data_IF_142486799880
#
_entry.id   IF_142486799880
#
_cell.length_a   1.000
_cell.length_b   1.000
_cell.length_c   1.000
_cell.angle_alpha   90.00
_cell.angle_beta   90.00
_cell.angle_gamma   90.00
#
_symmetry.space_group_name_H-M   'P 1'
#
loop_
_entity.id
_entity.type
_entity.pdbx_description
1 polymer ?
#
# COMPACT_ATOMS: atom_id res chain seq x y z
N UNK A 1 -15.82 34.38 -10.57
CA UNK A 1 -14.87 34.30 -8.87
C UNK A 1 -14.70 32.73 -9.43
N UNK A 2 -13.73 32.59 -8.88
CA UNK A 2 -12.92 30.92 -9.07
C UNK A 2 -13.58 30.15 -7.81
N UNK A 3 -14.16 29.57 -8.55
CA UNK A 3 -13.54 28.17 -7.78
C UNK A 3 -12.86 27.48 -7.03
N UNK A 4 -12.11 28.04 -5.68
CA UNK A 4 -11.47 27.75 -4.96
C UNK A 4 -10.58 26.63 -5.69
N UNK A 5 -9.04 26.52 -6.25
CA UNK A 5 -8.13 25.62 -7.27
C UNK A 5 -7.81 24.49 -5.89
N UNK A 6 -8.15 23.62 -5.99
CA UNK A 6 -8.25 22.53 -5.41
C UNK A 6 -6.91 21.53 -6.02
N UNK A 7 -6.33 21.60 -5.61
CA UNK A 7 -4.80 21.15 -6.13
C UNK A 7 -4.63 20.31 -5.33
N UNK A 8 -4.67 19.92 -3.97
CA UNK A 8 -3.89 18.66 -2.87
C UNK A 8 -5.15 18.20 -1.84
N UNK A 9 -4.59 17.17 -2.07
CA UNK A 9 -5.64 15.95 -1.22
C UNK A 9 -5.15 15.16 0.03
N UNK A 10 -5.49 14.78 0.78
CA UNK A 10 -4.94 14.17 2.13
C UNK A 10 -5.82 13.01 2.39
N UNK A 11 -5.23 12.16 2.38
CA UNK A 11 -5.60 10.43 2.04
C UNK A 11 -5.75 9.47 3.56
N UNK A 12 -6.35 9.03 4.14
CA UNK A 12 -5.94 7.80 4.76
C UNK A 12 -6.69 6.99 4.71
N UNK A 13 -5.72 5.76 4.60
CA UNK A 13 -6.63 4.22 4.05
C UNK A 13 -7.32 3.51 5.12
N UNK A 14 -8.64 3.19 4.58
CA UNK A 14 -9.31 2.22 5.81
C UNK A 14 -8.33 1.59 6.75
N UNK A 15 -7.89 0.76 5.87
CA UNK A 15 -7.28 -0.51 6.92
C UNK A 15 -6.55 0.15 7.66
N UNK A 16 -6.43 1.37 8.26
CA UNK A 16 -6.01 2.02 9.59
C UNK A 16 -7.03 1.25 10.49
N UNK A 17 -8.28 1.28 10.39
CA UNK A 17 -9.32 0.85 11.42
C UNK A 17 -9.12 -0.38 11.68
N UNK A 18 -8.44 -1.42 11.49
CA UNK A 18 -7.71 -2.84 11.31
C UNK A 18 -6.66 -3.03 11.87
N UNK A 19 -5.98 -1.89 11.96
CA UNK A 19 -4.33 -2.38 12.59
C UNK A 19 -3.48 -1.98 11.13
N UNK A 20 -3.69 -1.49 10.35
CA UNK A 20 -2.69 -1.41 8.60
C UNK A 20 -3.12 0.05 8.59
N UNK A 21 -2.03 1.36 9.15
CA UNK A 21 -2.16 2.36 9.51
C UNK A 21 -1.79 2.92 7.93
N UNK A 22 -2.17 4.06 6.53
CA UNK A 22 -1.31 4.28 5.79
C UNK A 22 -2.27 5.32 5.22
N UNK A 23 -1.18 6.76 5.17
CA UNK A 23 -1.32 7.70 5.00
C UNK A 23 -0.61 8.10 3.60
N UNK A 24 -1.56 9.14 2.68
CA UNK A 24 -0.83 9.48 1.17
C UNK A 24 -0.82 11.09 1.12
N UNK A 25 -0.39 11.51 0.17
CA UNK A 25 -0.68 13.13 -0.40
C UNK A 25 -0.38 13.09 -2.02
N UNK A 26 -1.52 13.67 -2.55
CA UNK A 26 -1.40 13.55 -3.61
C UNK A 26 -1.75 15.49 -4.29
N UNK A 27 -0.68 16.05 -5.20
CA UNK A 27 -0.42 17.08 -5.59
C UNK A 27 -0.89 16.85 -7.59
N UNK A 28 -1.94 17.82 -7.52
CA UNK A 28 -3.04 18.09 -8.81
C UNK A 28 -1.95 18.44 -10.12
N UNK A 29 -1.44 18.07 -10.80
CA UNK A 29 -0.26 18.80 -11.66
C UNK A 29 -1.00 19.38 -12.77
N UNK A 30 -2.16 18.75 -13.38
CA UNK A 30 -2.90 19.19 -14.54
C UNK A 30 -4.71 18.86 -14.16
N UNK A 31 -5.28 19.52 -15.05
CA UNK A 31 -6.45 19.01 -15.21
C UNK A 31 -6.58 17.32 -15.13
N UNK A 32 -5.70 16.35 -15.51
CA UNK A 32 -5.57 15.16 -15.90
C UNK A 32 -4.23 14.49 -15.31
N UNK A 33 -3.61 15.16 -14.93
CA UNK A 33 -2.39 14.40 -14.21
C UNK A 33 -2.01 14.62 -12.38
N UNK A 34 -2.21 14.01 -11.83
CA UNK A 34 -1.67 13.80 -10.42
C UNK A 34 0.02 13.11 -9.66
N UNK A 35 0.20 13.31 -9.12
CA UNK A 35 1.59 12.72 -8.46
C UNK A 35 1.57 12.48 -6.79
N UNK A 36 1.22 11.37 -6.20
CA UNK A 36 0.99 10.71 -5.20
C UNK A 36 1.97 10.02 -4.48
N UNK A 37 2.08 10.24 -2.81
CA UNK A 37 3.17 9.79 -1.93
C UNK A 37 2.49 9.15 -1.05
N UNK A 38 2.76 8.32 -0.88
CA UNK A 38 2.28 7.36 0.26
C UNK A 38 3.16 6.60 1.24
N UNK A 39 2.70 6.59 3.09
CA UNK A 39 3.47 5.68 3.51
C UNK A 39 2.56 5.01 4.38
N UNK A 40 2.58 3.51 4.51
CA UNK A 40 1.87 2.58 5.24
C UNK A 40 3.01 2.11 6.06
N UNK A 41 2.21 1.25 7.23
CA UNK A 41 2.65 0.08 7.97
C UNK A 41 1.92 -0.32 9.43
N UNK A 42 2.53 -1.47 9.85
CA UNK A 42 1.62 -2.14 10.33
C UNK A 42 2.79 -2.47 11.60
N UNK A 43 2.65 -2.71 12.72
CA UNK A 43 3.69 -3.69 13.88
C UNK A 43 2.60 -4.54 14.90
N UNK A 44 3.11 -5.58 14.94
CA UNK A 44 2.51 -6.28 15.04
C UNK A 44 3.09 -7.80 15.40
N UNK A 45 4.37 -7.99 16.40
CA UNK A 45 5.14 -9.10 16.82
C UNK A 45 4.66 -10.38 17.17
N UNK A 46 3.20 -10.19 17.65
CA UNK A 46 2.64 -11.54 18.35
C UNK A 46 1.67 -11.99 17.94
N UNK A 47 1.00 -11.43 16.68
CA UNK A 47 -0.24 -12.04 15.99
C UNK A 47 -1.24 -10.64 15.36
N UNK A 48 -1.58 -10.91 14.38
CA UNK A 48 -2.54 -9.73 13.20
C UNK A 48 -3.58 -10.44 13.23
N UNK A 49 -5.00 -9.55 14.00
CA UNK A 49 -6.33 -9.73 13.62
C UNK A 49 -6.99 -10.96 14.22
N UNK A 50 -6.11 -11.75 15.43
CA UNK A 50 -6.66 -12.32 16.16
C UNK A 50 -5.61 -14.11 15.99
N UNK A 51 -5.01 -13.85 14.74
CA UNK A 51 -3.95 -14.78 14.53
C UNK A 51 -2.61 -14.94 14.98
N UNK A 52 -2.02 -15.72 15.62
CA UNK A 52 -0.53 -16.38 15.89
C UNK A 52 0.52 -15.62 14.95
N UNK A 53 0.16 -15.44 14.22
CA UNK A 53 0.93 -14.52 12.56
C UNK A 53 1.44 -13.35 12.97
N UNK A 54 3.10 -13.17 13.37
CA UNK A 54 3.59 -11.86 13.16
C UNK A 54 3.61 -11.07 12.14
N UNK A 55 3.76 -9.65 12.11
CA UNK A 55 3.81 -8.71 10.70
C UNK A 55 4.40 -7.83 11.47
N UNK A 56 5.44 -7.11 11.37
CA UNK A 56 5.98 -5.93 11.52
C UNK A 56 6.29 -5.25 10.00
N UNK A 57 5.87 -4.01 9.28
CA UNK A 57 5.75 -3.85 7.78
C UNK A 57 5.97 -2.52 7.97
N UNK A 58 6.75 -2.03 7.18
CA UNK A 58 6.65 -0.19 6.80
C UNK A 58 6.88 -0.45 5.19
N UNK A 59 6.25 0.40 4.40
CA UNK A 59 6.38 0.43 3.10
C UNK A 59 6.16 2.34 2.52
N UNK A 60 7.36 2.36 1.41
CA UNK A 60 6.23 3.89 0.49
C UNK A 60 6.19 3.61 -0.63
N UNK A 61 5.46 4.46 -1.33
CA UNK A 61 4.95 4.43 -2.92
C UNK A 61 5.00 6.01 -3.48
N UNK A 62 5.36 6.01 -4.38
CA UNK A 62 5.48 7.35 -5.45
C UNK A 62 4.73 6.89 -6.30
N UNK A 63 3.75 7.24 -6.92
CA UNK A 63 2.27 7.43 -8.04
C UNK A 63 2.66 8.80 -8.82
N UNK A 64 2.50 8.60 -10.07
CA UNK A 64 1.84 9.24 -11.26
C UNK A 64 0.54 8.49 -11.67
N UNK A 65 -0.58 9.35 -11.82
CA UNK A 65 -1.79 9.38 -11.93
C UNK A 65 -2.04 10.04 -12.83
N UNK A 66 -3.40 9.52 -13.85
CA UNK A 66 -3.99 9.91 -14.92
C UNK A 66 -5.27 9.64 -14.73
N UNK A 67 -6.09 11.04 -14.75
CA UNK A 67 -7.64 10.95 -14.43
C UNK A 67 -8.13 10.91 -15.91
N UNK A 68 -8.79 10.41 -16.65
CA UNK A 68 -9.84 10.60 -18.34
C UNK A 68 -10.70 11.99 -18.06
N UNK A 69 -11.25 11.83 -17.27
CA UNK A 69 -12.23 13.36 -16.61
C UNK A 69 -11.57 14.56 -15.93
N UNK A 70 -11.19 14.36 -14.86
CA UNK A 70 -10.69 15.05 -14.09
C UNK A 70 -10.22 14.66 -12.77
N UNK A 71 -8.97 15.27 -12.21
CA UNK A 71 -8.22 14.80 -10.83
C UNK A 71 -8.75 14.65 -10.00
N UNK A 72 -9.14 13.49 -9.16
CA UNK A 72 -9.99 13.53 -8.27
C UNK A 72 -11.63 13.37 -8.35
N UNK A 73 -11.79 13.20 -9.74
CA UNK A 73 -13.40 12.80 -9.80
C UNK A 73 -13.43 11.58 -10.85
N UNK A 74 -13.57 10.68 -11.06
CA UNK A 74 -13.84 9.17 -11.35
C UNK A 74 -12.66 8.33 -11.30
N UNK A 75 -12.51 7.63 -12.46
CA UNK A 75 -11.73 6.77 -13.04
C UNK A 75 -10.51 6.97 -13.10
N UNK A 76 -9.20 6.57 -12.37
CA UNK A 76 -7.90 6.95 -12.91
C UNK A 76 -7.09 5.48 -12.68
N UNK A 77 -5.56 5.68 -13.84
CA UNK A 77 -4.70 5.13 -14.04
C UNK A 77 -3.77 5.50 -13.47
N UNK A 78 -2.44 4.83 -12.68
CA UNK A 78 -1.12 4.78 -11.99
C UNK A 78 -0.33 4.31 -12.54
N UNK A 79 0.90 5.39 -12.36
CA UNK A 79 2.41 4.07 -12.73
C UNK A 79 2.77 4.27 -11.57
N UNK A 80 3.50 3.04 -10.49
CA UNK A 80 3.58 3.25 -9.20
C UNK A 80 5.26 2.81 -8.73
N UNK A 81 5.86 2.91 -8.01
CA UNK A 81 7.14 2.70 -7.73
C UNK A 81 6.70 2.30 -5.79
N UNK A 82 7.70 1.57 -5.15
CA UNK A 82 7.62 1.14 -3.85
C UNK A 82 8.50 0.47 -3.52
N UNK A 83 9.08 0.84 -2.24
CA UNK A 83 9.94 0.47 -0.91
C UNK A 83 9.12 -0.18 -0.35
N UNK A 84 9.40 -1.41 0.63
CA UNK A 84 9.21 -1.92 2.05
C UNK A 84 10.31 -2.63 2.68
N UNK A 85 10.09 -2.68 3.85
CA UNK A 85 10.68 -3.51 5.24
C UNK A 85 10.02 -4.49 5.86
N UNK A 86 10.24 -5.27 5.98
CA UNK A 86 9.27 -6.34 6.67
C UNK A 86 10.30 -7.33 7.49
N UNK A 87 9.33 -7.98 8.93
CA UNK A 87 9.76 -9.08 9.81
C UNK A 87 8.00 -9.39 9.94
N UNK A 88 8.19 -10.88 8.88
CA UNK A 88 6.85 -11.20 9.23
C UNK A 88 6.72 -12.80 8.84
N UNK A 89 5.62 -13.41 9.31
CA UNK A 89 5.35 -14.90 9.04
C UNK A 89 4.97 -15.02 7.73
N UNK A 90 4.87 -16.15 6.67
CA UNK A 90 4.74 -16.03 5.50
C UNK A 90 3.60 -16.54 5.17
N UNK A 91 3.20 -17.26 6.42
CA UNK A 91 1.32 -17.73 6.72
C UNK A 91 0.42 -16.53 6.70
N UNK A 92 1.00 -15.11 6.79
CA UNK A 92 0.24 -13.50 7.21
C UNK A 92 0.04 -12.97 5.51
N UNK A 93 0.45 -13.91 4.41
CA UNK A 93 0.37 -13.38 3.17
C UNK A 93 -1.03 -13.89 2.59
N UNK A 94 -1.64 -13.60 1.78
CA UNK A 94 -3.11 -14.03 1.90
C UNK A 94 -2.97 -15.24 0.85
N UNK A 95 -2.21 -15.71 0.13
CA UNK A 95 -1.95 -16.88 -0.72
C UNK A 95 -1.47 -18.03 0.45
N UNK A 96 -1.03 -17.69 1.59
CA UNK A 96 -0.37 -18.77 2.21
C UNK A 96 -1.26 -18.45 3.62
N UNK A 97 -2.46 -17.83 3.69
CA UNK A 97 -3.11 -17.30 4.72
C UNK A 97 -3.47 -18.94 5.22
N UNK A 98 -3.76 -19.95 5.24
CA UNK A 98 -4.54 -21.20 5.21
C UNK A 98 -3.41 -21.92 6.14
N UNK A 99 -2.11 -21.73 5.61
CA UNK A 99 -1.36 -22.03 6.70
C UNK A 99 -0.72 -21.68 7.95
N UNK A 100 -0.32 -22.85 8.72
CA UNK A 100 0.07 -22.24 10.26
C UNK A 100 1.40 -21.73 10.36
N UNK A 101 1.47 -20.70 11.25
CA UNK A 101 2.75 -20.02 11.63
C UNK A 101 3.45 -21.42 12.02
N UNK A 102 4.97 -21.38 11.64
CA UNK A 102 5.69 -22.80 11.81
C UNK A 102 6.91 -21.80 12.79
N UNK A 103 6.96 -20.81 13.13
CA UNK A 103 8.20 -19.95 14.08
C UNK A 103 8.79 -19.69 13.28
N UNK A 104 8.74 -19.35 12.04
CA UNK A 104 9.67 -18.74 11.19
C UNK A 104 9.28 -17.49 10.24
N UNK A 105 9.93 -16.56 10.90
CA UNK A 105 9.97 -14.78 10.59
C UNK A 105 10.82 -14.50 9.09
N UNK A 106 10.21 -14.04 8.35
CA UNK A 106 11.01 -13.76 7.15
C UNK A 106 11.39 -12.14 6.75
N UNK A 107 12.64 -11.95 7.65
CA UNK A 107 13.07 -10.36 7.31
C UNK A 107 13.72 -9.74 6.28
N UNK A 108 13.46 -8.72 5.43
CA UNK A 108 14.22 -8.20 4.47
C UNK A 108 13.33 -6.88 4.05
N UNK A 109 13.45 -6.22 2.93
CA UNK A 109 13.00 -5.62 2.45
C UNK A 109 12.67 -6.03 0.60
N UNK A 110 11.62 -5.10 -0.01
CA UNK A 110 11.53 -5.20 -1.16
C UNK A 110 11.26 -3.80 -2.08
N UNK A 111 11.27 -4.35 -3.61
CA UNK A 111 10.49 -3.01 -4.06
C UNK A 111 9.79 -3.38 -5.26
N UNK A 112 9.07 -2.84 -5.59
CA UNK A 112 7.55 -2.99 -5.99
C UNK A 112 7.32 -2.12 -7.17
N UNK A 113 7.40 -2.72 -8.38
CA UNK A 113 6.96 -1.68 -9.26
C UNK A 113 5.63 -1.83 -9.98
N UNK A 114 4.37 -0.88 -10.73
CA UNK A 114 3.58 -2.35 -10.99
C UNK A 114 2.89 -0.69 -11.24
N UNK A 115 1.02 -0.77 -11.81
CA UNK A 115 0.05 -0.21 -12.27
C UNK A 115 -1.05 -0.35 -11.34
N UNK A 116 -1.55 0.75 -11.13
CA UNK A 116 -2.89 1.22 -10.24
C UNK A 116 -4.23 1.72 -11.08
N UNK A 117 -5.19 1.08 -10.44
CA UNK A 117 -6.70 1.14 -11.11
C UNK A 117 -7.25 1.92 -9.67
N UNK A 118 -8.09 2.57 -9.95
CA UNK A 118 -9.01 3.32 -8.53
C UNK A 118 -9.94 4.11 -9.14
N UNK A 119 -11.00 4.77 -8.46
CA UNK A 119 -12.50 5.04 -8.83
C UNK A 119 -12.41 6.29 -7.53
N UNK A 120 -12.08 7.56 -7.59
CA UNK A 120 -12.51 8.83 -7.02
C UNK A 120 -13.89 9.17 -6.56
N UNK A 121 -14.50 9.18 -5.66
CA UNK A 121 -15.95 9.50 -5.34
C UNK A 121 -15.96 10.43 -4.52
N UNK A 122 -16.27 11.71 -5.48
CA UNK A 122 -16.10 12.76 -4.49
C UNK A 122 -17.68 12.79 -3.80
N UNK A 123 -17.94 13.19 -2.71
CA UNK A 123 -18.81 13.35 -1.60
C UNK A 123 -19.02 14.97 -1.62
N UNK A 124 -18.67 15.79 -1.24
CA UNK A 124 -18.83 17.23 -0.92
C UNK A 124 -17.68 18.03 -2.06
N UNK A 125 -17.35 19.43 -1.35
CA UNK A 125 -16.24 19.95 -1.97
C UNK A 125 -15.13 19.42 -1.73
N UNK A 126 -14.79 19.06 -0.40
CA UNK A 126 -13.46 19.09 -0.09
C UNK A 126 -13.55 17.33 0.14
N UNK A 127 -14.42 16.61 0.65
CA UNK A 127 -14.49 15.36 1.07
C UNK A 127 -14.70 14.08 0.03
N UNK A 128 -13.80 12.70 0.00
CA UNK A 128 -14.37 11.88 -1.01
C UNK A 128 -13.32 10.71 -0.28
N UNK A 129 -13.74 9.49 -0.92
CA UNK A 129 -13.93 8.22 -1.11
C UNK A 129 -12.84 7.76 -2.26
N UNK A 130 -12.11 6.74 -2.21
CA UNK A 130 -11.23 6.34 -3.11
C UNK A 130 -10.64 5.36 -3.25
N UNK A 131 -11.40 3.65 -3.79
CA UNK A 131 -11.19 2.27 -3.98
C UNK A 131 -10.16 2.51 -4.90
N UNK A 132 -8.97 1.68 -4.26
CA UNK A 132 -7.86 1.49 -5.55
C UNK A 132 -6.86 0.26 -5.40
N UNK A 133 -6.72 -0.24 -6.20
CA UNK A 133 -5.45 -1.66 -6.47
C UNK A 133 -4.41 -0.98 -7.14
N UNK A 134 -3.58 -1.86 -6.57
CA UNK A 134 -2.10 -1.81 -7.36
C UNK A 134 -1.46 -3.56 -7.76
N UNK A 135 -1.46 -3.39 -9.07
CA UNK A 135 -0.58 -4.73 -9.58
C UNK A 135 0.75 -4.41 -9.96
N UNK A 136 1.67 -5.70 -9.92
CA UNK A 136 2.88 -5.78 -10.62
C UNK A 136 3.81 -6.27 -10.26
N UNK A 137 5.28 -6.52 -10.31
CA UNK A 137 6.45 -7.04 -9.92
C UNK A 137 6.60 -6.52 -8.59
N UNK A 138 7.36 -7.54 -7.72
CA UNK A 138 7.86 -7.43 -6.55
C UNK A 138 9.19 -8.32 -6.61
N UNK A 139 10.72 -7.54 -6.15
CA UNK A 139 11.50 -8.43 -6.13
C UNK A 139 12.45 -7.89 -4.43
N UNK A 140 11.94 -9.39 -3.60
CA UNK A 140 12.25 -9.12 -2.34
C UNK A 140 13.47 -10.16 -2.00
N UNK A 141 14.14 -9.72 -1.10
CA UNK A 141 15.46 -10.29 -0.18
C UNK A 141 15.20 -10.22 0.96
N UNK A 142 15.02 -11.08 1.68
CA UNK A 142 14.41 -11.63 3.00
C UNK A 142 16.04 -12.77 3.10
N UNK A 143 15.86 -12.78 5.10
CA UNK A 143 16.73 -14.01 5.48
C UNK A 143 15.58 -14.66 6.56
N UNK A 144 15.43 -15.80 6.47
CA UNK A 144 14.92 -16.54 7.66
C UNK A 144 15.04 -16.58 8.78
N UNK A 145 13.98 -16.04 10.03
CA UNK A 145 14.77 -16.39 11.57
C UNK A 145 13.50 -17.73 12.57
N UNK A 146 13.89 -18.08 13.13
CA UNK A 146 13.35 -18.89 14.21
C UNK A 146 14.12 -18.23 14.94
N UNK A 147 12.51 -17.20 16.61
CA UNK A 147 12.98 -16.35 17.33
C UNK A 147 13.54 -15.37 16.55
N UNK A 148 15.18 -15.39 16.98
CA UNK A 148 16.10 -14.50 16.70
C UNK A 148 17.58 -14.94 16.69
N UNK A 149 17.54 -16.10 16.13
CA UNK A 149 18.48 -16.80 15.15
C UNK A 149 18.15 -16.81 13.99
N UNK A 150 19.05 -17.05 13.23
CA UNK A 150 19.31 -16.80 11.74
C UNK A 150 19.53 -18.49 11.09
N UNK A 151 18.18 -18.53 10.66
CA UNK A 151 17.48 -20.29 10.33
C UNK A 151 18.29 -20.24 8.69
N UNK A 152 18.26 -19.56 7.97
CA UNK A 152 18.79 -19.77 6.24
C UNK A 152 19.47 -18.22 6.22
N UNK A 153 20.01 -18.18 5.30
CA UNK A 153 20.75 -16.90 4.97
C UNK A 153 19.73 -16.47 3.49
N UNK A 154 20.36 -15.57 3.02
CA UNK A 154 19.44 -13.94 1.99
C UNK A 154 18.87 -15.25 0.85
N UNK A 155 17.52 -15.18 0.66
CA UNK A 155 16.58 -15.73 -0.08
C UNK A 155 16.36 -14.24 -1.14
N UNK A 156 16.57 -14.26 -2.37
CA UNK A 156 15.64 -13.41 -3.35
C UNK A 156 14.65 -14.08 -4.19
N UNK A 157 13.51 -13.11 -4.11
CA UNK A 157 12.55 -13.44 -5.01
C UNK A 157 11.77 -12.46 -5.25
N UNK A 158 11.54 -12.77 -7.25
CA UNK A 158 10.92 -12.22 -7.88
C UNK A 158 9.30 -13.03 -7.75
N UNK A 159 8.26 -12.17 -8.23
CA UNK A 159 7.17 -12.66 -8.48
C UNK A 159 6.16 -11.38 -8.74
N UNK A 160 5.17 -11.45 -9.44
CA UNK A 160 4.05 -10.87 -9.91
C UNK A 160 3.35 -10.84 -9.09
N UNK A 161 2.22 -9.58 -8.38
CA UNK A 161 1.70 -9.75 -7.44
C UNK A 161 0.26 -9.04 -7.91
N UNK A 162 -0.83 -9.72 -8.05
CA UNK A 162 -2.18 -9.32 -8.18
C UNK A 162 -2.44 -8.40 -7.49
N UNK A 163 -2.44 -8.14 -6.28
CA UNK A 163 -2.82 -7.23 -5.35
C UNK A 163 -1.52 -6.95 -4.41
N UNK A 164 -0.36 -5.96 -4.49
CA UNK A 164 0.58 -5.35 -3.53
C UNK A 164 0.26 -4.35 -2.37
N UNK A 165 -0.48 -3.63 -3.25
CA UNK A 165 -1.09 -2.19 -2.28
C UNK A 165 -2.57 -1.77 -2.80
N UNK A 166 -3.54 -1.65 -2.18
CA UNK A 166 -5.01 -1.42 -2.25
C UNK A 166 -5.55 -0.52 -0.65
N UNK A 167 -6.80 -0.71 -1.15
CA UNK A 167 -7.78 -0.35 -0.20
C UNK A 167 -8.97 0.51 -0.37
N UNK A 168 -8.69 1.61 0.65
CA UNK A 168 -10.29 2.75 0.49
C UNK A 168 -9.52 3.48 1.52
N UNK A 169 -9.28 4.65 0.57
CA UNK A 169 -9.25 5.78 1.03
C UNK A 169 -10.00 6.74 1.57
N UNK A 170 -9.91 7.77 2.49
CA UNK A 170 -10.88 8.91 2.68
C UNK A 170 -9.96 9.51 2.31
N UNK A 171 -10.50 10.73 2.14
CA UNK A 171 -9.43 11.94 1.39
C UNK A 171 -10.14 13.75 1.77
N UNK A 172 -9.21 14.08 1.98
CA UNK A 172 -9.37 16.13 1.82
C UNK A 172 -8.88 16.56 1.20
N UNK A 173 -9.71 17.07 0.38
CA UNK A 173 -8.49 18.28 -0.25
C UNK A 173 -8.80 19.64 0.28
N UNK A 174 -7.89 20.41 -0.58
CA UNK A 174 -7.37 21.53 -0.11
C UNK A 174 -7.51 22.22 -1.75
#
# INVERSE_FOLDING_TARGET
>A
KSEDDINIAIKVNALTLIGAPGLAYELKLSKHFSAQIEAAGTYYPNGFLGTQKPISLIMGFLQARYYPKEVFKGFFVGVNVGYGYYKMAKAIIPNYWHEKYNGVDHKGWNIMAGLSLGWAFPIKKHWGIEPFISTGYTYAKYDNYIGNTLSSLEKARHAFAFAYNGGVYFYYKF
#
